data_IF_227430517082
#
_entry.id   IF_227430517082
#
_cell.length_a   1.000
_cell.length_b   1.000
_cell.length_c   1.000
_cell.angle_alpha   90.00
_cell.angle_beta   90.00
_cell.angle_gamma   90.00
#
_symmetry.space_group_name_H-M   'P 1'
#
loop_
_entity.id
_entity.type
_entity.pdbx_description
1 polymer ?
#
# COMPACT_ATOMS: atom_id res chain seq x y z
N UNK A 1 -15.82 1.57 -16.01
CA UNK A 1 -16.10 0.12 -15.97
C UNK A 1 -17.75 -0.19 -15.27
N UNK A 2 -18.44 -1.52 -15.83
CA UNK A 2 -19.91 -1.63 -14.90
C UNK A 2 -19.04 -2.74 -13.54
N UNK A 3 -19.55 -2.72 -12.93
CA UNK A 3 -19.51 -3.98 -12.05
C UNK A 3 -20.18 -5.78 -12.25
N UNK A 4 -19.23 -6.20 -11.80
CA UNK A 4 -19.89 -7.30 -12.54
C UNK A 4 -19.37 -8.34 -10.93
N UNK A 5 -20.38 -9.12 -10.84
CA UNK A 5 -20.24 -10.62 -9.49
C UNK A 5 -18.76 -11.61 -9.85
N UNK A 6 -17.60 -11.67 -10.01
CA UNK A 6 -17.39 -13.20 -9.53
C UNK A 6 -17.86 -14.17 -9.31
N UNK A 7 -17.94 -15.18 -10.00
CA UNK A 7 -18.03 -16.64 -9.34
C UNK A 7 -17.74 -16.97 -8.31
N UNK A 8 -15.80 -16.97 -8.24
CA UNK A 8 -14.86 -17.24 -6.88
C UNK A 8 -14.92 -16.25 -6.28
N UNK A 9 -15.86 -14.89 -6.03
CA UNK A 9 -16.58 -14.17 -5.28
C UNK A 9 -17.32 -14.06 -4.41
N UNK A 10 -17.43 -15.20 -3.13
CA UNK A 10 -18.67 -15.69 -2.60
C UNK A 10 -19.22 -14.51 -1.37
N UNK A 11 -19.76 -13.57 -1.54
CA UNK A 11 -20.25 -12.60 -0.55
C UNK A 11 -20.73 -13.52 1.19
N UNK A 12 -20.20 -12.82 2.18
CA UNK A 12 -20.98 -13.70 3.12
C UNK A 12 -22.67 -13.20 3.00
N UNK A 13 -23.43 -14.39 3.49
CA UNK A 13 -24.80 -14.97 3.85
C UNK A 13 -25.61 -13.33 4.17
N UNK A 14 -25.17 -13.23 5.49
CA UNK A 14 -24.98 -11.84 6.45
C UNK A 14 -24.47 -10.42 5.66
N UNK A 15 -25.05 -9.66 5.15
CA UNK A 15 -24.59 -8.35 4.84
C UNK A 15 -24.22 -7.31 6.25
N UNK A 16 -24.58 -7.78 7.20
CA UNK A 16 -24.50 -6.84 8.07
C UNK A 16 -23.00 -7.79 9.06
N UNK A 17 -22.98 -8.62 8.38
CA UNK A 17 -21.61 -9.48 9.50
C UNK A 17 -20.40 -8.53 9.36
N UNK A 18 -19.60 -8.32 10.29
CA UNK A 18 -18.62 -7.88 10.58
C UNK A 18 -17.36 -8.51 10.17
N UNK A 19 -17.01 -8.21 8.80
CA UNK A 19 -15.80 -8.71 7.71
C UNK A 19 -14.64 -8.74 8.48
N UNK A 20 -14.49 -7.46 8.85
CA UNK A 20 -12.66 -7.49 9.40
C UNK A 20 -12.89 -6.70 11.30
N UNK A 21 -12.16 -7.95 11.71
CA UNK A 21 -11.84 -6.81 13.01
C UNK A 21 -10.55 -6.52 12.51
N UNK A 22 -10.32 -5.41 12.67
CA UNK A 22 -8.52 -5.12 13.37
C UNK A 22 -7.85 -6.18 14.48
N UNK A 23 -6.82 -6.14 14.30
CA UNK A 23 -6.47 -7.22 15.71
C UNK A 23 -6.42 -5.88 16.70
N UNK A 24 -6.99 -6.53 17.57
CA UNK A 24 -6.55 -5.08 18.95
C UNK A 24 -5.17 -5.66 19.47
N UNK A 25 -4.98 -4.86 19.71
CA UNK A 25 -3.72 -4.42 20.44
C UNK A 25 -3.13 -5.04 21.69
N UNK A 26 -3.93 -5.69 22.66
CA UNK A 26 -3.38 -6.25 23.18
C UNK A 26 -3.00 -7.77 22.48
N UNK A 27 -4.35 -8.44 21.55
CA UNK A 27 -3.55 -9.38 20.76
C UNK A 27 -2.25 -9.33 20.18
N UNK A 28 -2.10 -8.19 19.47
CA UNK A 28 -0.73 -8.12 19.12
C UNK A 28 0.61 -7.87 20.28
N UNK A 29 0.41 -7.37 20.92
CA UNK A 29 0.61 -7.60 22.56
C UNK A 29 1.58 -9.27 22.69
N UNK A 30 0.07 -9.87 22.87
CA UNK A 30 0.39 -11.20 22.55
C UNK A 30 0.94 -12.20 21.68
N UNK A 31 1.00 -11.99 21.19
CA UNK A 31 1.31 -12.53 19.07
C UNK A 31 3.74 -11.73 19.72
N UNK A 32 3.33 -11.06 20.14
CA UNK A 32 5.14 -10.71 20.06
C UNK A 32 5.63 -11.09 21.47
N UNK A 33 5.04 -11.47 22.54
CA UNK A 33 4.93 -11.92 23.90
C UNK A 33 5.57 -13.49 23.96
N UNK A 34 4.38 -13.98 22.59
CA UNK A 34 4.98 -15.55 22.56
C UNK A 34 5.76 -15.91 21.64
N UNK A 35 6.68 -14.96 20.92
CA UNK A 35 6.98 -15.22 19.62
C UNK A 35 6.37 -15.75 18.51
N UNK A 36 5.05 -15.53 18.34
CA UNK A 36 4.27 -16.15 17.19
C UNK A 36 3.80 -15.59 16.22
N UNK A 37 4.60 -14.60 16.14
CA UNK A 37 4.42 -13.50 14.44
C UNK A 37 5.33 -14.07 13.76
N UNK A 38 4.86 -15.31 13.17
CA UNK A 38 5.71 -16.04 12.06
C UNK A 38 5.42 -15.10 10.60
N UNK A 39 6.29 -14.73 9.82
CA UNK A 39 6.33 -14.46 8.42
C UNK A 39 6.90 -15.40 7.81
N UNK A 40 6.05 -15.16 6.23
CA UNK A 40 6.25 -16.11 5.09
C UNK A 40 7.98 -15.39 4.50
N UNK A 41 9.22 -16.93 4.15
CA UNK A 41 9.72 -15.97 3.27
C UNK A 41 9.45 -15.34 1.68
N UNK A 42 9.84 -14.33 1.88
CA UNK A 42 9.68 -12.98 0.35
C UNK A 42 9.98 -13.87 -0.59
N UNK A 43 10.80 -14.71 -1.27
CA UNK A 43 11.25 -15.60 -2.60
C UNK A 43 10.01 -16.51 -2.37
N UNK A 44 9.41 -16.64 -1.48
CA UNK A 44 8.38 -18.05 -1.38
C UNK A 44 7.09 -17.74 -1.85
N UNK A 45 6.64 -16.14 -1.32
CA UNK A 45 5.74 -15.81 -0.44
C UNK A 45 5.54 -14.73 -2.46
N UNK A 46 6.24 -14.35 -3.33
CA UNK A 46 6.05 -13.74 -4.48
C UNK A 46 5.67 -14.83 -5.63
N UNK A 47 5.86 -16.11 -5.66
CA UNK A 47 5.39 -17.21 -5.98
C UNK A 47 4.03 -17.85 -5.74
N UNK A 48 3.49 -17.37 -4.74
CA UNK A 48 2.13 -18.10 -4.19
C UNK A 48 1.16 -16.65 -4.77
N UNK A 49 1.46 -15.71 -3.80
CA UNK A 49 1.10 -14.19 -4.90
C UNK A 49 1.94 -13.55 -5.00
N UNK A 50 1.86 -13.62 -6.77
CA UNK A 50 2.63 -12.61 -7.25
C UNK A 50 2.21 -11.25 -7.32
N UNK A 51 1.31 -10.57 -6.59
CA UNK A 51 0.70 -9.55 -6.54
C UNK A 51 0.43 -8.94 -5.59
N UNK A 52 1.16 -9.63 -4.24
CA UNK A 52 1.01 -9.07 -2.87
C UNK A 52 2.66 -8.10 -2.94
N UNK A 53 2.31 -6.79 -2.52
CA UNK A 53 3.15 -5.51 -2.89
C UNK A 53 3.07 -4.61 -4.02
N UNK A 54 2.10 -5.75 -5.06
CA UNK A 54 2.09 -4.58 -6.40
C UNK A 54 1.12 -3.57 -6.11
N UNK A 55 1.02 -2.54 -6.32
CA UNK A 55 0.38 -1.46 -7.00
C UNK A 55 -0.55 -1.50 -8.66
N UNK A 56 -1.61 -1.03 -8.18
CA UNK A 56 -2.76 -0.94 -9.06
C UNK A 56 -1.93 -0.38 -10.48
N UNK A 57 -2.23 -0.63 -11.85
CA UNK A 57 -1.74 0.28 -12.82
C UNK A 57 -1.75 1.72 -12.77
N UNK A 58 -3.03 1.63 -12.09
CA UNK A 58 -3.31 3.34 -11.59
C UNK A 58 -2.91 3.78 -11.03
N UNK A 59 -2.69 2.89 -9.15
CA UNK A 59 -1.75 3.87 -8.63
C UNK A 59 -0.13 4.29 -9.09
N UNK A 60 0.08 3.20 -9.48
CA UNK A 60 1.58 3.21 -10.22
C UNK A 60 1.67 4.06 -11.37
N UNK A 61 0.83 4.75 -12.27
CA UNK A 61 0.67 5.95 -13.12
C UNK A 61 0.71 7.57 -11.72
N UNK A 62 -0.38 7.32 -10.90
CA UNK A 62 -0.10 8.45 -9.76
C UNK A 62 0.86 8.71 -8.87
N UNK A 63 1.61 7.58 -9.03
CA UNK A 63 2.94 7.46 -7.88
C UNK A 63 3.51 7.97 -8.90
N UNK A 64 4.52 7.73 -9.96
CA UNK A 64 4.88 8.77 -11.42
C UNK A 64 4.41 10.35 -11.19
N UNK A 65 2.95 10.52 -10.86
CA UNK A 65 3.08 12.09 -11.39
C UNK A 65 3.62 12.80 -9.97
N UNK A 66 3.55 12.32 -8.39
CA UNK A 66 3.49 13.01 -7.57
C UNK A 66 5.31 12.85 -7.56
N UNK A 67 6.14 12.14 -8.07
CA UNK A 67 7.24 12.07 -8.37
C UNK A 67 8.03 13.29 -8.82
N UNK A 68 6.76 13.30 -10.37
CA UNK A 68 7.17 14.54 -11.34
C UNK A 68 6.62 16.02 -10.71
N UNK A 69 5.68 15.97 -9.98
CA UNK A 69 5.75 17.22 -9.61
C UNK A 69 6.38 17.71 -8.19
N UNK A 70 7.24 16.99 -7.49
CA UNK A 70 7.90 16.68 -6.53
C UNK A 70 9.06 17.06 -6.76
N UNK A 71 9.60 16.63 -7.83
CA UNK A 71 11.02 17.03 -9.21
C UNK A 71 10.82 18.28 -9.69
N UNK A 72 9.80 18.75 -9.91
CA UNK A 72 9.41 19.94 -10.46
C UNK A 72 9.28 21.41 -9.44
N UNK A 73 9.28 21.01 -8.36
CA UNK A 73 9.38 21.66 -7.30
C UNK A 73 11.06 22.08 -6.49
N UNK A 74 11.45 20.72 -6.81
CA UNK A 74 12.67 20.69 -5.93
C UNK A 74 13.52 21.57 -6.84
N UNK A 75 13.25 21.62 -8.23
CA UNK A 75 13.91 22.25 -9.29
C UNK A 75 13.97 24.03 -9.40
N UNK A 76 12.58 24.09 -8.87
CA UNK A 76 12.05 25.52 -8.75
C UNK A 76 12.75 26.47 -7.21
N UNK A 77 12.55 25.79 -6.32
CA UNK A 77 13.21 25.81 -4.93
C UNK A 77 14.95 26.02 -5.29
N UNK A 78 15.83 25.34 -5.46
CA UNK A 78 17.34 25.40 -5.88
C UNK A 78 17.12 26.44 -6.79
N UNK A 79 16.63 26.70 -7.97
CA UNK A 79 16.80 28.09 -8.67
C UNK A 79 16.69 29.27 -8.45
N UNK A 80 15.68 29.17 -7.58
CA UNK A 80 15.09 30.53 -6.56
C UNK A 80 16.40 30.43 -5.68
N UNK A 81 17.11 29.71 -4.71
CA UNK A 81 17.80 29.71 -3.59
C UNK A 81 19.39 30.43 -4.76
N UNK A 82 19.39 29.88 -5.73
CA UNK A 82 20.84 30.18 -6.59
C UNK A 82 20.58 31.70 -7.21
N UNK A 83 19.70 32.19 -7.11
CA UNK A 83 19.09 33.22 -7.45
C UNK A 83 19.60 34.38 -6.66
N UNK A 84 18.97 33.94 -5.75
CA UNK A 84 19.04 35.05 -4.24
C UNK A 84 20.91 35.11 -3.62
N UNK A 85 21.51 33.92 -4.02
CA UNK A 85 23.04 33.83 -3.42
C UNK A 85 23.71 34.62 -4.75
N UNK A 86 23.41 34.98 -5.53
CA UNK A 86 24.01 35.77 -7.05
C UNK A 86 23.56 37.03 -6.76
N UNK A 87 23.01 37.66 -5.95
CA UNK A 87 22.88 38.90 -5.79
C UNK A 87 23.49 39.18 -4.47
#
# INVERSE_FOLDING_TARGET
MPYRIHPACTAPTDVNCLIWRYMDFEKFLSLIDKSALYFPRLDKLSKVDPYEGHFTHVNAMIGNEEITLFDQLKHQVIAHIDKEKKG
#
